data_IF_276946798150
#
_entry.id   IF_276946798150
#
_cell.length_a   1.000
_cell.length_b   1.000
_cell.length_c   1.000
_cell.angle_alpha   90.00
_cell.angle_beta   90.00
_cell.angle_gamma   90.00
#
_symmetry.space_group_name_H-M   'P 1'
#
loop_
_entity.id
_entity.type
_entity.pdbx_description
1 polymer ?
#
# COMPACT_ATOMS: atom_id res chain seq x y z
N UNK A 1 41.28 -41.66 12.08
CA UNK A 1 40.16 -41.98 10.92
C UNK A 1 38.83 -41.16 11.67
N UNK A 2 38.63 -40.20 10.46
CA UNK A 2 37.08 -39.41 10.71
C UNK A 2 36.24 -40.03 10.87
N UNK A 3 34.89 -39.33 11.83
CA UNK A 3 33.80 -39.69 11.54
C UNK A 3 33.10 -38.21 12.10
N UNK A 4 33.01 -37.03 11.79
CA UNK A 4 31.85 -35.84 11.84
C UNK A 4 30.64 -36.73 11.34
N UNK A 5 29.32 -35.98 12.77
CA UNK A 5 28.68 -36.11 12.27
C UNK A 5 27.70 -35.38 13.35
N UNK A 6 27.77 -34.34 13.44
CA UNK A 6 26.96 -33.30 14.00
C UNK A 6 25.72 -33.72 13.84
N UNK A 7 24.96 -33.97 14.88
CA UNK A 7 23.42 -34.04 14.74
C UNK A 7 22.91 -32.64 14.96
N UNK A 8 22.83 -31.10 14.52
CA UNK A 8 22.25 -30.85 14.62
C UNK A 8 20.94 -30.83 15.13
N UNK A 9 19.80 -30.78 16.00
CA UNK A 9 18.62 -30.85 16.12
C UNK A 9 18.48 -29.63 15.03
N UNK A 10 16.70 -30.06 14.01
CA UNK A 10 16.42 -29.08 13.26
C UNK A 10 15.49 -28.33 14.24
N UNK A 11 15.88 -26.99 14.24
CA UNK A 11 15.33 -25.97 15.11
C UNK A 11 14.07 -25.63 14.18
N UNK A 12 12.57 -26.13 14.38
CA UNK A 12 11.86 -25.88 14.00
C UNK A 12 11.19 -24.92 14.51
N UNK A 13 11.43 -23.79 13.56
CA UNK A 13 11.13 -22.27 14.07
C UNK A 13 9.77 -22.11 14.41
N UNK A 14 8.58 -22.22 15.09
CA UNK A 14 7.51 -21.85 15.48
C UNK A 14 6.62 -20.75 14.90
N UNK A 15 7.25 -19.33 15.31
CA UNK A 15 7.03 -18.08 15.29
C UNK A 15 7.22 -17.53 13.66
N UNK A 16 7.58 -18.62 12.77
CA UNK A 16 7.75 -17.99 11.37
C UNK A 16 6.50 -18.28 10.45
N UNK A 17 5.65 -18.80 11.39
CA UNK A 17 4.46 -19.39 10.30
C UNK A 17 3.37 -18.19 10.58
N UNK A 18 2.81 -18.18 11.41
CA UNK A 18 1.89 -16.95 11.93
C UNK A 18 1.94 -15.75 11.19
N UNK A 19 3.11 -15.10 11.15
CA UNK A 19 3.36 -14.31 10.29
C UNK A 19 3.28 -14.14 8.57
N UNK A 20 3.77 -15.81 8.01
CA UNK A 20 3.33 -15.99 6.94
C UNK A 20 2.21 -15.59 6.67
N UNK A 21 1.06 -15.91 7.19
CA UNK A 21 -0.12 -16.70 6.74
C UNK A 21 -1.37 -15.30 7.36
N UNK A 22 -0.63 -14.34 8.24
CA UNK A 22 -0.92 -12.75 8.30
C UNK A 22 -1.15 -12.59 6.84
N UNK A 23 0.43 -12.61 6.79
CA UNK A 23 1.04 -11.64 5.31
C UNK A 23 0.15 -11.85 4.09
N UNK A 24 0.21 -13.01 3.62
CA UNK A 24 -0.37 -13.48 2.81
C UNK A 24 -2.02 -13.03 2.79
N UNK A 25 -3.03 -13.29 4.12
CA UNK A 25 -4.25 -12.55 4.22
C UNK A 25 -4.45 -10.94 3.91
N UNK A 26 -3.38 -10.38 4.25
CA UNK A 26 -3.53 -9.14 3.95
C UNK A 26 -3.10 -8.63 2.63
N UNK A 27 -2.48 -9.48 2.34
CA UNK A 27 -2.04 -9.69 0.17
C UNK A 27 -3.38 -9.77 -0.21
N UNK A 28 -4.05 -10.74 0.04
CA UNK A 28 -5.61 -11.43 -0.45
C UNK A 28 -6.08 -9.84 -0.20
N UNK A 29 -6.47 -9.74 1.08
CA UNK A 29 -7.09 -8.65 1.23
C UNK A 29 -7.49 -7.37 0.66
N UNK A 30 -5.82 -6.79 0.29
CA UNK A 30 -5.78 -6.16 -0.35
C UNK A 30 -6.02 -6.20 -1.88
N UNK A 31 -5.70 -6.92 -2.67
CA UNK A 31 -5.88 -7.48 -3.96
C UNK A 31 -7.78 -7.74 -4.42
N UNK A 32 -8.40 -7.94 -3.12
CA UNK A 32 -9.87 -8.19 -3.06
C UNK A 32 -9.96 -7.07 -3.09
N UNK A 33 -9.88 -6.41 -2.39
CA UNK A 33 -10.45 -4.53 -2.63
C UNK A 33 -10.02 -3.41 -3.57
N UNK A 34 -8.93 -4.05 -3.69
CA UNK A 34 -8.21 -3.21 -4.67
C UNK A 34 -9.22 -3.77 -5.86
N UNK A 35 -9.29 -4.66 -6.65
CA UNK A 35 -10.23 -5.23 -7.56
C UNK A 35 -11.89 -4.31 -7.85
N UNK A 36 -12.23 -4.53 -6.55
CA UNK A 36 -13.97 -3.93 -5.86
C UNK A 36 -13.69 -2.75 -6.15
N UNK A 37 -12.74 -1.49 -5.69
CA UNK A 37 -12.25 -0.17 -6.18
C UNK A 37 -12.73 0.12 -7.40
N UNK A 38 -11.58 -0.34 -8.40
CA UNK A 38 -11.72 -0.49 -9.52
C UNK A 38 -13.01 -0.54 -10.37
N UNK A 39 -13.59 -1.17 -9.82
CA UNK A 39 -14.91 -2.06 -10.75
C UNK A 39 -16.11 -1.18 -10.44
N UNK A 40 -15.82 -1.05 -9.04
CA UNK A 40 -17.51 -0.09 -8.50
C UNK A 40 -17.83 1.25 -9.38
N UNK A 41 -18.67 1.10 -9.43
CA UNK A 41 -18.99 2.34 -10.65
C UNK A 41 -20.98 2.83 -9.53
N UNK A 42 -20.94 2.36 -8.42
CA UNK A 42 -22.13 2.75 -7.84
C UNK A 42 -21.90 4.65 -7.60
N UNK A 43 -23.00 5.09 -6.68
CA UNK A 43 -22.94 6.23 -5.86
C UNK A 43 -23.35 6.15 -4.86
N UNK A 44 -23.33 5.16 -3.58
CA UNK A 44 -22.91 4.71 -2.15
C UNK A 44 -20.93 5.32 -2.24
N UNK A 45 -21.29 5.86 -0.99
CA UNK A 45 -20.07 5.79 -0.37
C UNK A 45 -19.85 4.71 0.80
N UNK A 46 -18.68 4.07 0.01
CA UNK A 46 -18.19 2.94 0.85
C UNK A 46 -16.77 2.89 1.68
N UNK A 47 -17.02 3.66 2.41
CA UNK A 47 -16.10 4.20 3.66
C UNK A 47 -15.07 2.66 4.29
N UNK A 48 -16.07 1.74 4.66
CA UNK A 48 -15.30 0.60 5.31
C UNK A 48 -14.09 -0.01 3.96
N UNK A 49 -14.28 0.19 3.05
CA UNK A 49 -13.74 -1.09 2.10
C UNK A 49 -12.63 0.01 1.75
N UNK A 50 -12.66 1.72 1.78
CA UNK A 50 -11.16 2.22 1.39
C UNK A 50 -10.38 1.96 2.66
N UNK A 51 -11.38 2.39 3.99
CA UNK A 51 -10.51 1.80 5.57
C UNK A 51 -9.66 0.73 4.93
N UNK A 52 -10.78 -0.50 5.04
CA UNK A 52 -10.02 -1.90 4.90
C UNK A 52 -8.17 -1.72 3.61
N UNK A 53 -8.61 -1.37 2.95
CA UNK A 53 -7.86 -1.17 1.49
C UNK A 53 -6.44 -0.32 2.05
N UNK A 54 -6.94 0.59 2.96
CA UNK A 54 -5.59 0.85 3.37
C UNK A 54 -5.25 0.77 4.66
N UNK A 55 -6.11 0.16 5.35
CA UNK A 55 -5.17 -0.72 6.53
C UNK A 55 -4.26 -1.77 5.92
N UNK A 56 -5.06 -2.48 4.96
CA UNK A 56 -3.90 -3.96 4.35
C UNK A 56 -2.73 -2.81 4.16
N UNK A 57 -2.79 -2.25 3.07
CA UNK A 57 -1.47 -1.75 2.47
C UNK A 57 -1.05 -0.66 2.82
N UNK A 58 -1.00 0.00 4.11
CA UNK A 58 -0.06 0.31 4.96
C UNK A 58 -0.02 -0.52 6.13
N UNK A 59 -0.17 -1.71 6.47
CA UNK A 59 0.22 -3.08 7.40
C UNK A 59 0.92 -4.04 6.57
N UNK A 60 0.96 -3.91 5.11
CA UNK A 60 1.97 -4.50 4.28
C UNK A 60 3.36 -3.95 4.70
N UNK A 61 3.07 -2.57 4.13
CA UNK A 61 3.89 -1.08 4.06
C UNK A 61 5.09 -1.23 5.61
N UNK A 62 4.54 -1.14 6.40
CA UNK A 62 5.32 -1.55 7.76
C UNK A 62 5.79 -2.41 8.03
N UNK A 63 5.51 -3.67 7.76
CA UNK A 63 5.96 -5.24 7.93
C UNK A 63 7.27 -4.90 7.11
N UNK A 64 7.03 -4.27 5.67
CA UNK A 64 8.25 -4.38 5.21
C UNK A 64 9.55 -3.04 5.58
N UNK A 65 8.86 -2.00 6.13
CA UNK A 65 10.06 -1.41 6.88
C UNK A 65 10.92 -1.31 7.85
N UNK A 66 9.80 -2.71 8.88
CA UNK A 66 10.44 -2.64 9.85
C UNK A 66 11.23 -4.48 9.57
N UNK A 67 11.59 -4.85 8.29
CA UNK A 67 12.55 -5.51 7.96
C UNK A 67 13.38 -4.92 6.73
N UNK A 68 13.50 -3.79 7.45
CA UNK A 68 14.24 -2.90 6.39
C UNK A 68 14.75 -3.21 4.70
N UNK A 69 13.36 -3.57 3.79
CA UNK A 69 12.57 -4.03 2.63
C UNK A 69 12.36 -2.56 2.04
N UNK A 70 12.99 -1.64 2.17
CA UNK A 70 12.15 0.33 1.75
C UNK A 70 11.79 -0.07 0.33
N UNK A 71 12.61 -0.75 -0.91
CA UNK A 71 11.69 -0.76 -2.20
C UNK A 71 10.52 -1.55 -1.80
N UNK A 72 10.46 -2.46 -1.18
CA UNK A 72 8.96 -3.02 -1.13
C UNK A 72 8.16 -2.31 -0.41
N UNK A 73 8.26 -1.19 0.55
CA UNK A 73 7.58 -0.66 1.25
C UNK A 73 6.77 0.20 0.23
N UNK A 74 7.78 1.50 -0.50
CA UNK A 74 7.62 1.95 -1.25
C UNK A 74 6.42 1.33 -2.32
N UNK A 75 6.79 -0.05 -2.84
CA UNK A 75 5.82 -0.22 -3.85
C UNK A 75 4.53 -0.95 -3.18
N UNK A 76 4.35 -0.74 -1.86
CA UNK A 76 3.17 -0.99 -1.18
C UNK A 76 2.32 0.31 -1.49
N UNK A 77 3.60 1.25 -0.75
CA UNK A 77 2.62 2.60 -0.57
C UNK A 77 2.17 3.40 -1.83
N UNK A 78 2.99 2.78 -3.41
CA UNK A 78 2.46 3.23 -4.61
C UNK A 78 1.31 2.72 -4.92
N UNK A 79 1.60 1.56 -4.60
CA UNK A 79 0.24 0.58 -5.29
C UNK A 79 -1.17 1.11 -4.72
N UNK A 80 -1.30 1.49 -3.42
CA UNK A 80 -2.59 2.15 -2.87
C UNK A 80 -2.81 3.41 -3.52
N UNK A 81 -1.28 4.32 -3.46
CA UNK A 81 -1.74 5.37 -3.94
C UNK A 81 -2.22 5.69 -5.59
N UNK A 82 -1.96 4.73 -5.95
CA UNK A 82 -2.13 4.69 -7.65
C UNK A 82 -3.90 4.26 -7.90
N UNK A 83 -3.78 3.16 -7.22
CA UNK A 83 -5.07 2.78 -7.12
C UNK A 83 -6.41 3.66 -6.96
N UNK A 84 -6.08 4.58 -5.95
CA UNK A 84 -6.43 5.78 -5.27
C UNK A 84 -6.94 6.84 -6.22
N UNK A 85 -5.93 7.07 -6.86
CA UNK A 85 -5.90 8.15 -7.93
C UNK A 85 -6.08 8.14 -9.32
N UNK A 86 -5.99 6.46 -9.59
CA UNK A 86 -6.48 6.52 -10.81
C UNK A 86 -7.95 6.23 -11.26
N UNK A 87 -8.99 5.55 -9.91
CA UNK A 87 -10.04 5.42 -9.40
C UNK A 87 -10.92 7.24 -9.51
N UNK A 88 -9.81 7.67 -8.36
CA UNK A 88 -10.56 9.40 -8.04
C UNK A 88 -10.72 10.07 -9.58
N UNK A 89 -9.44 9.66 -10.36
CA UNK A 89 -9.59 10.80 -11.91
C UNK A 89 -10.66 10.22 -13.33
N UNK A 90 -10.73 8.82 -12.75
CA UNK A 90 -11.71 7.97 -13.59
C UNK A 90 -13.03 8.78 -14.12
N UNK A 91 -12.72 9.62 -14.95
CA UNK A 91 -14.73 10.50 -15.47
C UNK A 91 -15.41 9.54 -15.83
N UNK A 92 -15.51 8.08 -15.70
CA UNK A 92 -16.39 7.00 -16.25
C UNK A 92 -16.92 6.74 -14.86
N UNK A 93 -15.99 6.83 -13.60
CA UNK A 93 -16.76 6.38 -12.36
C UNK A 93 -17.65 7.49 -11.44
N UNK A 94 -18.47 7.27 -10.89
CA UNK A 94 -19.69 8.36 -9.90
C UNK A 94 -18.88 9.45 -9.62
N UNK A 95 -19.42 10.96 -9.07
CA UNK A 95 -18.47 11.94 -8.61
C UNK A 95 -18.40 11.52 -7.14
N UNK A 96 -19.58 11.18 -7.19
CA UNK A 96 -19.05 11.08 -5.24
C UNK A 96 -18.18 9.84 -5.28
N UNK A 97 -18.29 8.60 -5.42
CA UNK A 97 -16.97 7.85 -5.44
C UNK A 97 -15.84 8.14 -5.97
N UNK A 98 -15.78 9.03 -6.86
CA UNK A 98 -14.56 9.49 -7.60
C UNK A 98 -13.81 10.38 -5.93
N UNK A 99 -14.67 11.55 -5.89
CA UNK A 99 -14.30 12.19 -4.49
C UNK A 99 -13.90 11.98 -3.35
N UNK A 100 -14.73 10.18 -3.08
CA UNK A 100 -14.08 10.12 -1.80
C UNK A 100 -13.17 8.91 -1.66
N UNK A 101 -12.42 8.79 -2.96
CA UNK A 101 -11.36 8.08 -3.28
C UNK A 101 -10.06 9.27 -3.38
N UNK A 102 -10.36 10.34 -3.38
CA UNK A 102 -9.42 11.16 -3.32
C UNK A 102 -9.25 11.89 -2.21
N UNK A 103 -10.04 12.00 -1.19
CA UNK A 103 -10.13 12.34 0.19
C UNK A 103 -9.35 11.10 0.94
N UNK A 104 -9.18 10.14 0.44
CA UNK A 104 -8.39 8.70 1.01
C UNK A 104 -7.09 8.80 0.71
N UNK A 105 -6.99 9.40 -0.60
CA UNK A 105 -5.83 9.85 -1.11
C UNK A 105 -4.27 10.35 -0.28
N UNK A 106 -4.67 11.05 0.53
CA UNK A 106 -4.03 12.22 1.27
C UNK A 106 -3.21 11.23 2.47
N UNK A 107 -3.63 10.14 2.80
CA UNK A 107 -3.25 9.44 3.49
C UNK A 107 -1.85 8.29 3.03
N UNK A 108 -1.62 7.60 1.51
CA UNK A 108 -0.86 7.17 1.19
C UNK A 108 0.24 7.99 1.05
N UNK A 109 -0.25 9.38 0.05
CA UNK A 109 0.45 10.51 0.39
C UNK A 109 1.05 10.81 1.20
N UNK A 110 0.97 11.29 2.38
CA UNK A 110 1.67 11.52 3.32
C UNK A 110 2.81 10.47 3.68
N UNK A 111 2.52 9.04 3.37
CA UNK A 111 2.94 7.54 3.41
C UNK A 111 4.41 8.04 3.10
N UNK A 112 4.01 7.89 1.77
CA UNK A 112 5.05 8.21 0.47
C UNK A 112 5.94 9.34 0.85
N UNK A 113 5.43 10.59 0.71
CA UNK A 113 6.38 12.07 1.23
C UNK A 113 6.74 11.30 2.39
N UNK A 114 7.01 10.87 3.74
CA UNK A 114 7.92 10.63 4.63
C UNK A 114 8.79 9.92 4.32
N UNK A 115 8.35 9.00 3.56
CA UNK A 115 9.29 7.60 3.07
C UNK A 115 10.46 7.99 2.21
N UNK A 116 10.13 9.30 1.43
CA UNK A 116 11.46 9.88 0.10
C UNK A 116 12.16 10.76 1.18
N UNK A 117 11.65 11.88 2.40
CA UNK A 117 11.83 12.71 3.16
C UNK A 117 13.43 11.66 3.85
N UNK A 118 13.02 10.18 3.91
CA UNK A 118 13.97 9.88 4.87
C UNK A 118 15.10 9.16 3.63
N UNK A 119 15.13 9.08 3.00
CA UNK A 119 15.99 9.07 2.01
C UNK A 119 17.45 10.10 0.92
N UNK A 120 18.16 10.02 0.51
CA UNK A 120 19.37 10.87 0.49
C UNK A 120 18.91 10.97 -1.31
N UNK A 121 18.74 12.26 -1.77
CA UNK A 121 18.24 12.27 -3.48
C UNK A 121 17.40 11.92 -3.83
N UNK A 122 16.22 12.29 -2.92
CA UNK A 122 14.40 11.87 -3.36
C UNK A 122 13.89 13.08 -3.95
N UNK A 123 14.74 14.09 -3.48
CA UNK A 123 14.31 15.23 -4.40
C UNK A 123 12.97 15.54 -5.37
N UNK A 124 13.82 14.41 -6.49
CA UNK A 124 12.61 14.41 -7.75
C UNK A 124 11.93 13.86 -7.56
N UNK A 125 11.41 12.66 -6.66
CA UNK A 125 10.51 11.94 -6.21
C UNK A 125 9.29 12.73 -5.61
N UNK A 126 9.65 13.34 -4.67
CA UNK A 126 8.85 14.20 -3.82
C UNK A 126 8.47 15.41 -4.67
N UNK A 127 9.43 16.13 -5.41
CA UNK A 127 8.71 17.23 -6.72
C UNK A 127 7.27 16.20 -7.55
N UNK A 128 7.65 15.06 -8.28
CA UNK A 128 6.59 14.53 -9.04
C UNK A 128 5.15 14.32 -8.03
N UNK A 129 5.91 13.47 -7.10
CA UNK A 129 4.64 12.92 -5.82
C UNK A 129 3.91 14.45 -5.38
N UNK A 130 4.38 15.42 -5.47
CA UNK A 130 3.69 16.89 -5.14
C UNK A 130 3.09 17.43 -6.05
N UNK A 131 3.54 17.45 -7.22
CA UNK A 131 3.42 18.18 -9.11
C UNK A 131 2.04 16.96 -9.23
N UNK A 132 2.34 16.01 -9.20
CA UNK A 132 1.18 14.79 -9.34
C UNK A 132 -0.28 14.55 -8.79
N UNK A 133 -0.02 15.56 -6.44
CA UNK A 133 -1.17 15.72 -5.72
C UNK A 133 -1.46 17.02 -6.08
N UNK A 134 -1.34 18.03 -6.49
CA UNK A 134 -0.91 19.76 -7.04
C UNK A 134 -2.45 19.77 -8.00
N UNK A 135 -1.85 18.93 -8.95
CA UNK A 135 -2.84 18.48 -10.35
C UNK A 135 -4.20 17.82 -9.62
N UNK A 136 -4.23 16.62 -9.42
CA UNK A 136 -5.31 16.35 -8.92
C UNK A 136 -6.30 17.33 -8.21
N UNK A 137 -5.47 18.07 -6.65
CA UNK A 137 -6.18 18.59 -5.66
C UNK A 137 -6.45 19.97 -6.45
N UNK A 138 -6.26 20.38 -7.68
CA UNK A 138 -7.01 21.46 -8.36
C UNK A 138 -8.17 21.49 -9.12
N UNK A 139 -7.55 20.24 -9.96
CA UNK A 139 -8.24 20.28 -11.37
C UNK A 139 -9.55 19.02 -11.05
N UNK A 140 -9.48 18.19 -10.23
CA UNK A 140 -10.64 17.15 -9.61
C UNK A 140 -11.85 17.37 -8.57
N UNK A 141 -10.85 18.23 -7.86
CA UNK A 141 -11.73 18.70 -7.03
C UNK A 141 -12.35 20.16 -6.98
#
# INVERSE_FOLDING_TARGET
MSLYADIYPVTTFPDLVPQREHRNSCILRLERLENTIRSYHGDELHHEWLNDYLDAGLELAQEAGERDLIRLQESWLRRIYNTLRDTGVNVSCDEAWRHQCLEYLYQPFFALQHLYRAQPGSNSRIKTLSRDFSFISRYVI
#
